data_IF_902676509922
#
_entry.id   IF_902676509922
#
_cell.length_a   1.000
_cell.length_b   1.000
_cell.length_c   1.000
_cell.angle_alpha   90.00
_cell.angle_beta   90.00
_cell.angle_gamma   90.00
#
_symmetry.space_group_name_H-M   'P 1'
#
loop_
_entity.id
_entity.type
_entity.pdbx_description
1 polymer ?
#
# COMPACT_ATOMS: atom_id res chain seq x y z
N UNK A 1 0.57 -4.08 -0.11
CA UNK A 1 -0.08 -3.72 -1.41
C UNK A 1 -0.23 -5.49 -1.99
N UNK A 2 -1.10 -6.35 -1.63
CA UNK A 2 -0.72 -8.19 -2.08
C UNK A 2 -1.55 -8.93 -1.02
N UNK A 3 -2.90 -8.38 -2.46
CA UNK A 3 -3.58 -9.44 -2.59
C UNK A 3 -3.05 -10.21 -3.83
N UNK A 4 -2.00 -11.13 -3.75
CA UNK A 4 -2.10 -12.20 -4.48
C UNK A 4 -3.45 -13.17 -4.67
N UNK A 5 -3.47 -13.34 -5.93
CA UNK A 5 -4.67 -14.08 -5.87
C UNK A 5 -4.41 -15.50 -5.41
N UNK A 6 -4.07 -16.42 -4.50
CA UNK A 6 -3.82 -17.46 -4.54
C UNK A 6 -5.41 -18.21 -5.52
N UNK A 7 -4.89 -18.38 -6.61
CA UNK A 7 -5.50 -19.30 -7.63
C UNK A 7 -4.85 -20.47 -7.70
N UNK A 8 -5.23 -21.62 -7.29
CA UNK A 8 -4.74 -22.94 -7.61
C UNK A 8 -4.63 -23.21 -8.96
N UNK A 9 -3.71 -23.01 -9.71
CA UNK A 9 -3.36 -22.84 -11.13
C UNK A 9 -2.31 -24.01 -11.71
N UNK A 10 -2.64 -24.44 -12.69
CA UNK A 10 -1.82 -25.89 -12.54
C UNK A 10 -0.77 -25.18 -14.15
N UNK A 11 0.28 -25.88 -14.53
CA UNK A 11 1.32 -25.57 -15.34
C UNK A 11 1.37 -24.80 -16.77
N UNK A 12 0.09 -24.35 -16.93
CA UNK A 12 -0.11 -23.66 -18.38
C UNK A 12 -0.17 -22.05 -18.31
N UNK A 13 -0.01 -21.89 -16.77
CA UNK A 13 -0.59 -20.21 -16.69
C UNK A 13 0.37 -18.82 -17.75
N UNK A 14 1.15 -19.37 -18.07
CA UNK A 14 1.77 -18.00 -19.32
C UNK A 14 1.17 -18.00 -20.49
N UNK A 15 0.58 -18.81 -21.42
CA UNK A 15 0.03 -18.75 -22.48
C UNK A 15 -1.47 -18.74 -21.96
N UNK A 16 -2.14 -19.08 -21.11
CA UNK A 16 -3.16 -18.36 -20.53
C UNK A 16 -3.71 -17.23 -20.64
N UNK A 17 -2.72 -16.75 -20.24
CA UNK A 17 -2.94 -15.07 -19.59
C UNK A 17 -2.51 -14.32 -20.89
N UNK A 18 -2.28 -15.11 -21.90
CA UNK A 18 -1.97 -13.82 -23.46
C UNK A 18 -2.78 -14.68 -24.18
N UNK A 19 -3.63 -15.88 -24.03
CA UNK A 19 -4.35 -16.42 -24.96
C UNK A 19 -5.71 -15.18 -25.68
N UNK A 20 -5.52 -15.18 -27.29
CA UNK A 20 -6.08 -14.20 -28.05
C UNK A 20 -6.36 -13.22 -27.62
N UNK A 21 -4.58 -12.57 -27.55
CA UNK A 21 -4.49 -11.38 -28.12
C UNK A 21 -3.97 -11.96 -29.43
N UNK A 22 -3.47 -10.64 -30.15
CA UNK A 22 -3.25 -10.81 -31.68
C UNK A 22 -1.51 -10.65 -31.48
N UNK A 23 -0.46 -11.57 -31.84
CA UNK A 23 0.70 -11.98 -31.26
C UNK A 23 1.47 -10.70 -31.55
N UNK A 24 1.01 -10.28 -33.13
CA UNK A 24 1.84 -9.06 -33.67
C UNK A 24 2.72 -8.10 -32.39
N UNK A 25 1.28 -7.39 -32.06
CA UNK A 25 0.89 -6.36 -31.38
C UNK A 25 1.27 -6.75 -29.59
N UNK A 26 1.20 -7.85 -29.44
CA UNK A 26 1.81 -8.54 -28.02
C UNK A 26 3.49 -8.25 -27.98
N UNK A 27 4.06 -9.15 -29.42
CA UNK A 27 5.48 -8.60 -29.53
C UNK A 27 5.85 -6.84 -29.24
N UNK A 28 5.01 -6.51 -30.29
CA UNK A 28 5.50 -4.86 -30.10
C UNK A 28 5.33 -4.27 -28.84
N UNK A 29 4.46 -4.66 -28.04
CA UNK A 29 4.17 -4.24 -26.45
C UNK A 29 5.28 -4.78 -26.17
N UNK A 30 6.22 -6.36 -26.26
CA UNK A 30 6.60 -6.54 -24.99
C UNK A 30 7.93 -6.01 -25.67
N UNK A 31 8.26 -5.40 -26.31
CA UNK A 31 9.66 -5.03 -27.57
C UNK A 31 10.03 -3.38 -26.66
N UNK A 32 8.72 -2.93 -26.60
CA UNK A 32 8.51 -1.17 -25.90
C UNK A 32 9.00 -1.69 -24.57
N UNK A 33 8.12 -2.47 -23.82
CA UNK A 33 9.11 -2.99 -22.70
C UNK A 33 9.69 -2.69 -22.30
N UNK A 34 10.53 -3.69 -23.25
CA UNK A 34 12.28 -4.33 -22.72
C UNK A 34 12.83 -3.21 -23.07
N UNK A 35 12.50 -1.79 -24.17
CA UNK A 35 13.58 -0.94 -24.76
C UNK A 35 13.69 0.04 -23.23
N UNK A 36 12.21 -0.22 -22.38
CA UNK A 36 12.70 0.83 -21.15
C UNK A 36 11.47 1.99 -22.05
N UNK A 37 10.29 1.88 -22.74
CA UNK A 37 9.29 2.86 -22.87
C UNK A 37 8.47 2.35 -22.09
N UNK A 38 7.72 3.87 -21.72
CA UNK A 38 6.37 3.44 -21.08
C UNK A 38 5.14 3.52 -21.87
N UNK A 39 4.14 2.89 -21.64
CA UNK A 39 3.15 2.67 -21.88
C UNK A 39 2.40 4.00 -21.48
N UNK A 40 1.28 4.34 -22.29
CA UNK A 40 0.19 5.46 -22.23
C UNK A 40 -1.08 5.07 -22.43
N UNK A 41 -2.33 5.64 -21.54
CA UNK A 41 -3.68 5.59 -21.96
C UNK A 41 -4.22 5.02 -23.32
N UNK A 42 -3.50 5.69 -24.44
CA UNK A 42 -4.06 5.45 -25.56
C UNK A 42 -2.70 4.47 -26.51
N UNK A 43 -1.88 3.76 -25.93
CA UNK A 43 -1.15 2.41 -26.59
C UNK A 43 -2.33 1.40 -26.18
N UNK A 44 -1.97 0.33 -27.32
CA UNK A 44 -2.79 -0.79 -27.25
C UNK A 44 -1.53 -1.37 -25.75
N UNK A 45 -2.25 -2.35 -25.27
CA UNK A 45 -2.12 -3.14 -23.91
C UNK A 45 -2.88 -4.67 -23.61
N UNK A 46 -1.67 -5.50 -23.97
CA UNK A 46 -2.60 -7.16 -23.48
C UNK A 46 -3.82 -6.73 -22.47
N UNK A 47 -4.67 -7.74 -22.38
CA UNK A 47 -5.96 -7.43 -21.38
C UNK A 47 -5.64 -7.74 -20.15
N UNK A 48 -5.01 -9.01 -20.03
CA UNK A 48 -4.51 -9.34 -18.62
C UNK A 48 -3.07 -8.06 -17.60
N UNK A 49 -2.68 -7.29 -18.51
CA UNK A 49 -1.78 -6.16 -18.25
C UNK A 49 -2.68 -5.12 -18.06
N UNK A 50 -3.65 -4.54 -18.50
CA UNK A 50 -4.56 -3.67 -18.15
C UNK A 50 -5.35 -4.18 -16.48
N UNK A 51 -5.48 -5.28 -16.37
CA UNK A 51 -6.40 -5.86 -15.69
C UNK A 51 -5.78 -5.55 -14.42
N UNK A 52 -4.25 -6.26 -14.23
CA UNK A 52 -3.70 -5.85 -13.27
C UNK A 52 -3.20 -5.04 -12.68
N UNK A 53 -2.80 -3.97 -14.04
CA UNK A 53 -2.52 -2.71 -13.50
C UNK A 53 -3.66 -2.13 -12.33
N UNK A 54 -5.17 -1.86 -13.24
CA UNK A 54 -6.03 -1.68 -12.21
C UNK A 54 -6.06 -1.97 -11.21
N UNK A 55 -5.75 -3.47 -10.72
CA UNK A 55 -6.16 -4.14 -9.53
C UNK A 55 -5.13 -3.30 -8.55
N UNK A 56 -3.50 -3.39 -9.25
CA UNK A 56 -2.52 -2.49 -8.03
C UNK A 56 -3.17 -1.45 -7.80
N UNK A 57 -3.07 -0.45 -8.88
CA UNK A 57 -3.13 0.94 -8.60
C UNK A 57 -4.40 1.23 -7.57
N UNK A 58 -5.63 0.52 -7.74
CA UNK A 58 -6.52 0.51 -7.29
C UNK A 58 -6.40 -0.11 -5.62
N UNK A 59 -6.04 -0.54 -5.44
CA UNK A 59 -5.60 -1.56 -4.27
C UNK A 59 -4.59 -0.72 -3.40
N UNK A 60 -3.88 0.05 -4.15
CA UNK A 60 -2.52 1.16 -3.83
C UNK A 60 -3.74 2.46 -3.15
N UNK A 61 -4.45 3.09 -4.00
CA UNK A 61 -5.22 3.71 -3.88
C UNK A 61 -6.24 4.03 -2.54
N UNK A 62 -7.13 3.02 -2.38
CA UNK A 62 -7.63 1.99 -1.06
C UNK A 62 -6.80 2.17 -0.08
N UNK A 63 -5.50 1.47 -0.47
CA UNK A 63 -4.39 1.40 0.97
C UNK A 63 -4.10 2.75 1.64
N UNK A 64 -3.97 3.99 1.05
CA UNK A 64 -3.94 5.47 1.05
C UNK A 64 -4.69 6.01 1.89
N UNK A 65 -6.38 5.87 1.52
CA UNK A 65 -7.69 6.18 1.99
C UNK A 65 -7.49 5.34 3.32
N UNK A 66 -7.31 3.89 3.48
CA UNK A 66 -7.66 3.20 4.48
C UNK A 66 -6.73 3.06 5.74
N UNK A 67 -5.66 3.66 5.04
CA UNK A 67 -4.18 3.76 5.89
C UNK A 67 -4.38 5.10 6.77
N UNK A 68 -5.03 6.04 6.25
CA UNK A 68 -5.00 7.53 6.71
C UNK A 68 -6.18 7.30 8.06
N UNK A 69 -7.16 6.24 8.10
CA UNK A 69 -7.83 6.35 8.91
C UNK A 69 -7.42 5.80 10.56
N UNK A 70 -6.38 5.06 10.96
CA UNK A 70 -5.67 4.78 12.08
C UNK A 70 -5.18 5.88 12.55
N UNK A 71 -4.38 6.83 11.16
CA UNK A 71 -3.64 7.96 12.05
C UNK A 71 -4.38 8.94 12.17
N UNK A 72 -5.58 9.35 11.94
CA UNK A 72 -6.31 10.28 11.58
C UNK A 72 -7.29 10.36 13.02
N UNK A 73 -7.48 9.13 13.45
CA UNK A 73 -8.25 9.09 14.60
C UNK A 73 -7.24 9.92 16.18
N UNK A 74 -6.20 9.89 15.66
CA UNK A 74 -4.90 10.42 16.97
C UNK A 74 -4.44 12.09 16.62
N UNK A 75 -5.36 12.71 15.45
CA UNK A 75 -5.23 13.94 15.23
C UNK A 75 -5.40 15.14 16.36
N UNK A 76 -6.67 14.74 17.21
CA UNK A 76 -6.79 15.42 18.64
C UNK A 76 -5.79 14.64 19.29
N UNK A 77 -5.65 13.99 19.55
CA UNK A 77 -5.13 13.13 21.33
C UNK A 77 -3.55 13.36 20.79
N UNK A 78 -2.63 13.64 19.66
CA UNK A 78 -1.58 13.58 19.57
C UNK A 78 -0.87 14.80 20.70
N UNK A 79 0.36 14.11 20.82
CA UNK A 79 1.09 15.05 21.91
C UNK A 79 1.32 16.39 21.27
N UNK A 80 0.61 17.58 21.90
CA UNK A 80 1.40 18.78 21.72
C UNK A 80 1.12 18.84 20.19
N UNK A 81 0.59 20.78 20.08
CA UNK A 81 -0.06 21.22 19.09
C UNK A 81 0.77 20.98 17.83
N UNK A 82 2.29 21.27 17.55
CA UNK A 82 3.46 20.81 16.66
C UNK A 82 2.66 18.99 15.85
N UNK A 83 2.81 18.25 16.89
CA UNK A 83 2.39 17.03 16.58
C UNK A 83 1.42 17.04 15.86
N UNK A 84 0.00 17.42 16.51
CA UNK A 84 -1.16 17.55 15.41
C UNK A 84 -1.04 17.98 14.34
N UNK A 85 -0.37 19.15 14.02
CA UNK A 85 -0.11 19.75 13.16
C UNK A 85 0.10 19.29 11.90
N UNK A 86 1.58 18.60 12.28
CA UNK A 86 1.55 17.38 11.39
C UNK A 86 1.21 16.18 11.00
N UNK A 87 0.74 15.46 12.07
CA UNK A 87 -0.45 14.05 11.74
C UNK A 87 -1.69 14.79 10.71
N UNK A 88 -2.08 15.91 10.74
CA UNK A 88 -3.30 16.24 10.56
C UNK A 88 -1.99 16.23 8.87
N UNK A 89 -1.45 17.13 8.45
CA UNK A 89 -0.49 17.43 6.87
C UNK A 89 -0.34 15.75 6.63
N UNK A 90 0.24 14.73 7.36
CA UNK A 90 0.67 13.33 6.72
C UNK A 90 -0.70 13.00 6.40
N UNK A 91 -1.66 13.30 7.13
CA UNK A 91 -3.00 12.35 6.84
C UNK A 91 -3.73 13.02 5.70
N UNK A 92 -3.39 14.50 5.42
CA UNK A 92 -4.10 15.41 4.19
C UNK A 92 -3.22 14.09 3.13
N UNK A 93 -1.97 14.36 3.06
CA UNK A 93 -1.16 13.86 1.97
C UNK A 93 -1.31 12.51 1.64
N UNK A 94 -1.97 11.01 2.70
CA UNK A 94 -2.75 10.16 2.54
C UNK A 94 -3.63 10.46 1.00
N UNK A 95 -4.62 10.96 1.48
CA UNK A 95 -5.86 11.49 0.88
C UNK A 95 -5.74 12.04 -0.56
N UNK A 96 -4.74 12.76 -0.68
CA UNK A 96 -3.82 12.81 -1.75
C UNK A 96 -3.16 12.17 -2.83
N UNK A 97 -2.51 11.28 -1.99
CA UNK A 97 -2.13 10.34 -2.93
C UNK A 97 -3.06 9.16 -3.61
N UNK A 98 -4.05 8.97 -2.82
CA UNK A 98 -5.03 8.11 -3.15
C UNK A 98 -5.39 8.79 -4.51
N UNK A 99 -5.90 9.85 -4.55
CA UNK A 99 -6.28 10.92 -5.33
C UNK A 99 -5.62 10.83 -6.92
N UNK A 100 -4.21 10.89 -6.78
CA UNK A 100 -3.47 10.77 -7.75
C UNK A 100 -3.60 9.45 -8.48
N UNK A 101 -3.63 8.44 -7.33
CA UNK A 101 -3.48 6.85 -7.65
C UNK A 101 -5.18 6.29 -8.53
N UNK A 102 -6.55 7.26 -8.24
CA UNK A 102 -7.13 7.00 -8.57
C UNK A 102 -7.37 7.27 -10.12
N UNK A 103 -6.58 8.71 -10.20
CA UNK A 103 -6.58 9.48 -11.25
C UNK A 103 -5.89 8.69 -12.26
N UNK A 104 -4.64 7.74 -11.96
CA UNK A 104 -4.07 6.61 -12.93
C UNK A 104 -4.82 5.83 -13.42
N UNK A 105 -5.71 5.47 -12.23
CA UNK A 105 -6.56 3.68 -12.86
C UNK A 105 -7.80 4.17 -13.61
N UNK A 106 -8.28 5.69 -13.48
CA UNK A 106 -9.15 5.91 -14.38
C UNK A 106 -8.53 5.88 -15.28
N UNK A 107 -7.83 6.16 -15.77
CA UNK A 107 -7.41 5.91 -17.30
C UNK A 107 -7.24 4.35 -18.03
N UNK A 108 -6.92 3.70 -17.13
CA UNK A 108 -7.70 2.25 -17.35
C UNK A 108 -8.44 1.72 -18.10
N UNK A 109 -9.55 2.54 -17.37
CA UNK A 109 -11.33 2.55 -17.82
C UNK A 109 -12.00 2.16 -16.30
N UNK A 110 -11.68 2.21 -15.53
CA UNK A 110 -11.93 1.56 -14.38
C UNK A 110 -12.36 3.18 -13.83
N UNK A 111 -13.83 3.39 -13.31
CA UNK A 111 -13.95 5.15 -12.43
C UNK A 111 -13.66 4.96 -11.36
N UNK A 112 -13.68 6.13 -11.14
CA UNK A 112 -13.29 6.51 -9.30
C UNK A 112 -14.64 6.14 -8.87
N UNK A 113 -15.48 6.50 -8.91
CA UNK A 113 -17.01 6.34 -8.73
C UNK A 113 -17.45 4.45 -8.31
N UNK A 114 -16.45 3.70 -8.90
CA UNK A 114 -17.03 2.11 -8.95
C UNK A 114 -15.91 1.97 -8.14
N UNK A 115 -14.67 2.52 -8.26
CA UNK A 115 -13.45 2.45 -7.61
C UNK A 115 -14.13 2.13 -5.81
N UNK A 116 -14.48 3.57 -5.57
CA UNK A 116 -15.19 3.95 -4.05
C UNK A 116 -16.03 3.13 -3.33
N UNK A 117 -17.27 2.67 -4.60
CA UNK A 117 -17.79 1.89 -4.18
C UNK A 117 -17.70 1.13 -3.88
N UNK A 118 -16.39 0.02 -4.50
CA UNK A 118 -15.88 -1.62 -4.42
C UNK A 118 -15.67 -1.16 -3.00
N UNK A 119 -15.15 0.01 -2.36
CA UNK A 119 -14.27 0.26 -0.92
C UNK A 119 -15.38 0.22 0.08
N UNK A 120 -16.44 0.85 -0.07
CA UNK A 120 -17.06 1.38 1.04
C UNK A 120 -17.81 0.17 0.86
N UNK A 121 -18.39 -0.87 0.01
CA UNK A 121 -19.12 -2.09 0.06
C UNK A 121 -18.40 -3.35 0.41
N UNK A 122 -16.91 -3.09 1.04
CA UNK A 122 -16.48 -4.02 0.83
C UNK A 122 -15.65 -5.20 -0.02
N UNK A 123 -16.36 -4.89 -0.88
CA UNK A 123 -15.63 -5.67 -2.32
C UNK A 123 -14.36 -5.89 -2.85
N UNK A 124 -13.79 -4.57 -2.75
CA UNK A 124 -12.06 -4.12 -3.44
C UNK A 124 -11.32 -4.63 -1.72
N UNK A 125 -10.00 -4.74 -2.30
CA UNK A 125 -8.97 -4.83 -1.22
C UNK A 125 -7.90 -3.85 -1.10
N UNK A 126 -7.46 -3.37 -0.32
CA UNK A 126 -6.34 -2.68 0.39
C UNK A 126 -5.19 -3.54 1.17
N UNK A 127 -4.33 -2.97 1.95
CA UNK A 127 -2.84 -3.35 2.32
C UNK A 127 -3.40 -4.02 3.80
N UNK A 128 -3.25 -5.03 4.03
CA UNK A 128 -3.49 -5.80 5.12
C UNK A 128 -3.22 -5.22 7.06
N UNK A 129 -2.06 -4.76 6.20
CA UNK A 129 -1.70 -3.95 7.85
C UNK A 129 -2.56 -2.73 8.29
N UNK A 130 -3.30 -2.29 7.42
CA UNK A 130 -4.84 -1.33 8.10
C UNK A 130 -5.74 -1.61 8.55
N UNK A 131 -5.54 -3.10 8.66
CA UNK A 131 -6.75 -3.89 9.63
C UNK A 131 -6.40 -4.20 10.85
N UNK A 132 -5.38 -3.92 11.85
CA UNK A 132 -4.67 -3.66 12.77
C UNK A 132 -5.03 -2.81 13.56
N UNK A 133 -5.36 -2.42 14.97
CA UNK A 133 -5.31 -1.32 15.94
C UNK A 133 -4.53 -0.56 16.14
N UNK A 134 -4.25 1.24 16.32
CA UNK A 134 -3.34 2.11 16.97
C UNK A 134 -3.82 2.31 18.08
N UNK A 135 -3.54 1.64 18.76
CA UNK A 135 -3.80 1.93 20.45
C UNK A 135 -3.31 2.61 21.37
N UNK A 136 -2.27 3.00 20.81
CA UNK A 136 -1.25 4.39 21.69
C UNK A 136 -0.41 5.26 20.74
N UNK A 137 -0.20 6.44 21.06
CA UNK A 137 0.76 7.51 20.25
C UNK A 137 1.68 6.55 19.64
N UNK A 138 2.45 5.41 20.25
CA UNK A 138 4.06 5.24 19.95
C UNK A 138 3.19 3.96 18.08
N UNK A 139 2.32 3.58 18.40
CA UNK A 139 1.26 2.80 17.39
C UNK A 139 1.30 3.71 15.66
N UNK A 140 1.14 5.15 16.32
CA UNK A 140 1.05 5.90 14.90
C UNK A 140 2.57 6.39 14.73
N UNK A 141 3.35 6.18 15.68
CA UNK A 141 4.78 6.52 15.20
C UNK A 141 5.36 5.86 14.81
N UNK A 142 5.11 4.60 15.00
CA UNK A 142 5.21 3.00 14.26
C UNK A 142 4.61 3.01 13.10
N UNK A 143 3.42 3.65 12.36
CA UNK A 143 2.85 2.95 11.41
C UNK A 143 3.91 4.15 10.62
N UNK A 144 3.44 5.65 10.67
CA UNK A 144 4.22 6.66 10.48
C UNK A 144 5.74 6.23 9.55
N UNK A 145 6.50 5.72 10.55
CA UNK A 145 7.94 5.16 10.38
C UNK A 145 7.94 3.71 9.81
N UNK A 146 7.66 2.71 9.48
CA UNK A 146 7.96 1.62 9.22
C UNK A 146 6.81 0.94 8.25
N UNK A 147 5.71 0.99 8.55
CA UNK A 147 5.47 0.84 7.45
C UNK A 147 4.58 1.62 6.36
N UNK A 148 5.27 3.02 6.38
CA UNK A 148 5.38 3.80 4.94
C UNK A 148 6.76 3.57 4.69
N UNK A 149 7.99 3.41 5.58
CA UNK A 149 9.21 2.54 4.80
C UNK A 149 8.73 1.55 4.13
N UNK A 150 7.90 0.66 4.36
CA UNK A 150 7.70 -1.02 3.40
C UNK A 150 7.27 -0.52 2.34
N UNK A 151 5.73 1.00 2.69
CA UNK A 151 5.39 1.36 1.45
C UNK A 151 6.18 1.91 0.60
N UNK A 152 7.45 2.61 0.82
CA UNK A 152 8.66 3.62 -0.17
C UNK A 152 9.25 2.45 -0.47
N UNK A 153 9.41 1.22 -0.09
CA UNK A 153 10.23 0.46 -0.89
C UNK A 153 9.31 -0.23 -1.98
N UNK A 154 8.40 -0.67 -2.14
CA UNK A 154 7.37 -1.12 -2.87
C UNK A 154 7.46 0.15 -3.91
N UNK A 155 6.82 0.83 -3.71
CA UNK A 155 6.98 2.79 -4.15
C UNK A 155 7.94 3.06 -4.89
N UNK A 156 8.99 2.90 -4.70
CA UNK A 156 10.25 3.22 -5.42
C UNK A 156 11.20 2.21 -6.25
N UNK A 157 10.18 0.95 -6.07
CA UNK A 157 10.59 -0.13 -6.77
C UNK A 157 9.75 -0.29 -8.22
N UNK A 158 8.31 0.24 -8.05
CA UNK A 158 7.43 0.10 -9.00
C UNK A 158 7.43 1.40 -10.13
N UNK A 159 8.04 3.26 -9.20
CA UNK A 159 7.84 3.57 -10.39
C UNK A 159 8.96 3.48 -10.95
N UNK A 160 9.94 2.11 -11.23
CA UNK A 160 10.49 1.98 -12.51
C UNK A 160 9.80 1.04 -13.40
N UNK A 161 8.50 1.23 -12.88
CA UNK A 161 7.43 -0.04 -13.91
C UNK A 161 6.89 0.66 -15.26
N UNK A 162 6.14 -0.17 -16.05
CA UNK A 162 6.16 0.29 -17.12
C UNK A 162 4.97 0.69 -17.84
N UNK A 163 3.69 1.30 -16.91
CA UNK A 163 2.62 2.30 -17.50
C UNK A 163 3.18 3.69 -16.46
N UNK A 164 3.00 4.30 -17.77
CA UNK A 164 3.02 5.47 -17.62
C UNK A 164 2.13 6.74 -16.52
N UNK A 165 1.28 6.70 -16.21
CA UNK A 165 0.54 7.35 -15.13
C UNK A 165 0.86 6.71 -14.18
N UNK A 166 0.68 5.65 -13.82
CA UNK A 166 1.41 5.04 -12.06
C UNK A 166 2.50 5.41 -12.18
N UNK A 167 3.96 5.55 -12.87
CA UNK A 167 4.62 6.20 -12.53
C UNK A 167 5.16 7.91 -12.25
N UNK A 168 4.25 8.38 -12.98
CA UNK A 168 4.45 9.72 -12.78
C UNK A 168 3.73 10.30 -11.34
N UNK A 169 2.55 9.50 -11.09
CA UNK A 169 1.87 9.43 -9.29
C UNK A 169 2.74 8.93 -8.21
N UNK A 170 3.83 7.94 -8.71
CA UNK A 170 4.43 7.45 -7.76
C UNK A 170 5.70 8.32 -7.47
N UNK A 171 6.23 8.87 -8.61
CA UNK A 171 7.28 9.55 -8.49
C UNK A 171 7.02 10.85 -7.70
N UNK A 172 5.67 11.47 -7.51
CA UNK A 172 5.26 12.64 -6.37
C UNK A 172 4.73 12.32 -4.99
N UNK A 173 4.32 11.02 -4.95
CA UNK A 173 4.03 10.40 -3.95
C UNK A 173 5.22 10.06 -3.16
N UNK A 174 6.40 9.31 -3.44
CA UNK A 174 7.65 9.24 -3.26
C UNK A 174 8.46 10.32 -2.58
N UNK A 175 8.21 11.63 -3.34
CA UNK A 175 8.69 12.71 -2.76
C UNK A 175 8.39 13.17 -1.46
N UNK A 176 6.83 13.25 -1.74
CA UNK A 176 5.68 13.51 0.03
C UNK A 176 6.01 12.67 1.29
N UNK A 177 6.22 11.34 0.60
CA UNK A 177 6.65 10.32 1.73
C UNK A 177 7.94 10.47 2.30
N UNK A 178 8.71 11.68 2.04
CA UNK A 178 10.30 11.74 2.38
C UNK A 178 9.74 12.18 4.17
N UNK A 179 8.56 12.81 4.01
CA UNK A 179 7.83 13.86 5.53
C UNK A 179 7.70 13.25 6.05
N UNK A 180 6.87 11.78 5.62
CA UNK A 180 6.38 10.85 6.67
C UNK A 180 7.51 10.18 6.97
N UNK A 181 8.11 9.44 6.90
CA UNK A 181 9.18 8.94 7.42
C UNK A 181 10.06 9.79 7.98
N UNK A 182 10.24 11.08 8.34
CA UNK A 182 10.91 11.85 9.30
C UNK A 182 9.99 12.12 9.80
N UNK A 183 8.90 12.31 9.87
CA UNK A 183 8.06 12.60 11.25
C UNK A 183 7.72 11.32 11.98
N UNK A 184 7.44 10.09 11.22
CA UNK A 184 7.33 8.41 12.47
C UNK A 184 8.74 8.68 12.74
N UNK A 185 9.87 8.75 12.18
CA UNK A 185 11.18 8.37 12.72
C UNK A 185 11.18 10.01 13.95
N UNK A 186 11.06 10.71 14.14
CA UNK A 186 10.85 11.91 14.74
C UNK A 186 10.34 11.60 16.25
N UNK A 187 9.35 10.83 16.31
CA UNK A 187 8.03 10.38 17.31
C UNK A 187 8.87 9.20 17.74
N UNK A 188 9.52 8.32 17.07
CA UNK A 188 9.70 6.96 17.42
C UNK A 188 11.12 7.20 18.30
N UNK A 189 11.78 7.53 17.95
CA UNK A 189 13.41 8.53 18.72
C UNK A 189 13.22 9.06 19.94
N UNK A 190 11.79 9.87 19.66
CA UNK A 190 11.07 10.69 20.89
C UNK A 190 11.00 10.24 22.05
N UNK A 191 10.08 8.66 21.49
CA UNK A 191 9.53 7.67 22.98
C UNK A 191 10.57 6.92 22.97
N UNK A 192 11.76 6.64 22.24
CA UNK A 192 12.57 5.46 22.32
C UNK A 192 13.77 6.21 23.44
N UNK A 193 14.14 7.25 23.36
CA UNK A 193 15.01 8.65 24.29
C UNK A 193 14.48 9.05 25.33
N UNK A 194 13.15 8.75 25.42
CA UNK A 194 12.70 9.41 26.70
C UNK A 194 12.57 8.93 28.40
N UNK A 195 11.39 8.73 28.46
CA UNK A 195 11.11 7.95 29.67
C UNK A 195 11.11 6.74 29.98
N UNK A 196 11.12 5.71 30.67
CA UNK A 196 10.97 4.39 30.76
C UNK A 196 9.51 3.78 30.37
N UNK A 197 8.54 4.54 30.62
CA UNK A 197 7.44 4.51 30.29
C UNK A 197 7.41 5.02 28.79
N UNK A 198 7.23 5.92 28.26
CA UNK A 198 7.99 6.01 26.76
C UNK A 198 8.02 5.26 26.08
N UNK A 199 9.89 4.58 26.73
CA UNK A 199 10.85 3.93 26.00
C UNK A 199 9.47 2.04 25.46
N UNK A 200 8.79 2.15 26.88
CA UNK A 200 7.99 0.77 26.84
C UNK A 200 7.05 0.65 26.33
N UNK A 201 6.46 1.93 25.81
CA UNK A 201 5.37 2.49 24.80
C UNK A 201 5.67 1.78 23.26
N UNK A 202 6.83 2.47 23.02
CA UNK A 202 7.33 2.17 21.62
C UNK A 202 8.14 0.62 21.61
N UNK A 203 8.52 0.34 22.47
CA UNK A 203 8.56 -1.24 22.52
C UNK A 203 7.32 -1.90 22.25
N UNK A 204 6.45 -1.54 23.13
CA UNK A 204 5.03 -2.79 23.09
C UNK A 204 4.50 -2.26 21.27
N UNK A 205 4.40 -0.86 20.95
CA UNK A 205 4.02 -0.88 19.84
C UNK A 205 5.10 -1.46 18.60
N UNK A 206 6.01 -1.46 18.88
CA UNK A 206 6.99 -2.11 17.60
C UNK A 206 6.40 -3.72 17.95
N UNK A 207 6.79 -4.55 18.74
CA UNK A 207 6.26 -5.86 19.34
C UNK A 207 4.62 -6.12 18.59
N UNK A 208 4.09 -5.15 18.59
CA UNK A 208 2.08 -5.86 17.97
C UNK A 208 2.37 -5.56 16.55
N UNK A 209 3.39 -4.46 16.10
CA UNK A 209 3.05 -4.37 14.20
C UNK A 209 4.32 -4.89 13.75
N UNK A 210 5.58 -5.87 14.34
CA UNK A 210 6.45 -6.40 14.03
C UNK A 210 5.82 -7.57 12.96
N UNK A 211 4.80 -8.58 13.02
CA UNK A 211 4.35 -9.71 11.86
C UNK A 211 3.66 -9.37 11.14
N UNK A 212 2.75 -8.14 11.65
CA UNK A 212 1.82 -7.27 10.28
C UNK A 212 2.49 -6.50 9.16
N UNK A 213 4.08 -5.93 9.83
CA UNK A 213 4.68 -5.27 8.74
C UNK A 213 6.09 -6.71 7.57
N UNK A 214 5.38 -7.40 8.58
CA UNK A 214 6.35 -8.87 7.60
C UNK A 214 5.70 -9.20 6.76
N UNK A 215 4.27 -9.26 7.37
CA UNK A 215 2.90 -9.68 6.18
C UNK A 215 3.08 -8.61 5.13
N UNK A 216 3.22 -7.00 5.38
CA UNK A 216 3.37 -6.11 4.32
C UNK A 216 3.46 -6.80 3.40
N UNK A 217 4.76 -7.39 2.57
CA UNK A 217 5.39 -7.62 1.37
C UNK A 217 4.33 -8.93 0.63
N UNK A 218 3.91 -9.50 1.72
CA UNK A 218 2.90 -10.88 1.41
C UNK A 218 3.88 -12.18 1.26
N UNK A 219 3.31 -13.08 0.83
CA UNK A 219 4.20 -14.10 1.09
C UNK A 219 5.38 -14.32 -0.25
N UNK A 220 6.18 -15.44 -0.17
CA UNK A 220 7.20 -15.79 -1.38
C UNK A 220 6.76 -15.93 -2.19
N UNK A 221 6.75 -15.86 -3.56
CA UNK A 221 6.59 -15.39 -5.23
C UNK A 221 7.19 -16.64 -5.58
N UNK A 222 8.06 -17.88 -4.88
CA UNK A 222 8.25 -19.02 -5.48
C UNK A 222 6.61 -19.68 -5.79
N UNK A 223 5.51 -19.57 -5.34
CA UNK A 223 4.62 -20.13 -5.40
C UNK A 223 3.64 -20.03 -6.24
N UNK A 224 4.27 -18.74 -7.36
CA UNK A 224 3.07 -17.69 -8.09
C UNK A 224 3.28 -17.58 -9.53
N UNK A 225 2.70 -18.30 -10.49
CA UNK A 225 3.27 -18.18 -11.79
C UNK A 225 2.54 -17.25 -12.62
N UNK A 226 1.73 -16.20 -12.19
CA UNK A 226 1.85 -14.58 -12.85
C UNK A 226 2.70 -14.14 -12.63
N UNK A 227 3.57 -14.14 -11.18
CA UNK A 227 4.65 -13.45 -10.74
C UNK A 227 5.84 -13.06 -12.27
N UNK A 228 6.10 -14.11 -13.16
CA UNK A 228 7.27 -13.99 -14.01
C UNK A 228 6.50 -12.99 -15.00
N UNK A 229 5.28 -13.18 -15.72
CA UNK A 229 4.66 -12.05 -16.71
C UNK A 229 4.67 -10.96 -16.15
N UNK A 230 4.06 -10.70 -15.07
CA UNK A 230 4.06 -9.54 -14.07
C UNK A 230 5.31 -8.62 -14.45
N UNK A 231 6.76 -8.91 -13.83
CA UNK A 231 7.70 -8.99 -13.59
C UNK A 231 8.80 -8.60 -15.74
N UNK A 232 8.04 -9.60 -16.51
CA UNK A 232 8.82 -9.12 -17.73
C UNK A 232 7.82 -7.68 -18.21
N UNK A 233 6.43 -7.80 -18.05
CA UNK A 233 6.01 -6.59 -18.42
C UNK A 233 6.31 -5.26 -17.65
N UNK A 234 7.33 -5.38 -16.58
CA UNK A 234 7.51 -4.54 -15.99
C UNK A 234 6.15 -3.85 -14.72
N UNK A 235 5.29 -4.10 -14.22
CA UNK A 235 3.74 -4.30 -13.07
C UNK A 235 4.71 -4.51 -12.32
N UNK A 236 4.88 -5.44 -12.44
CA UNK A 236 5.59 -5.79 -10.54
C UNK A 236 7.62 -5.60 -11.12
N UNK A 237 8.31 -5.15 -10.00
CA UNK A 237 9.62 -4.54 -10.32
C UNK A 237 10.38 -5.80 -9.57
N UNK A 238 10.38 -5.98 -8.39
CA UNK A 238 10.97 -6.79 -7.10
C UNK A 238 10.11 -7.90 -6.90
N UNK A 239 10.66 -8.40 -6.29
CA UNK A 239 9.91 -10.49 -5.51
C UNK A 239 9.44 -9.92 -4.50
N UNK A 240 8.71 -10.64 -3.69
CA UNK A 240 7.91 -10.00 -2.39
C UNK A 240 9.18 -10.06 -1.38
N UNK A 241 10.07 -11.42 -1.69
CA UNK A 241 11.29 -11.69 -1.05
C UNK A 241 12.32 -10.21 -0.81
N UNK A 242 12.86 -10.14 -1.97
CA UNK A 242 13.70 -9.09 -2.32
C UNK A 242 13.39 -7.70 -1.73
N UNK A 243 12.21 -7.41 -1.77
CA UNK A 243 11.72 -6.00 -1.37
C UNK A 243 11.61 -6.58 0.61
N UNK A 244 11.20 -7.43 0.68
CA UNK A 244 11.34 -7.97 2.32
C UNK A 244 12.62 -7.92 2.87
N UNK A 245 13.68 -8.39 1.54
CA UNK A 245 15.27 -7.85 2.06
C UNK A 245 15.77 -6.74 2.75
N UNK A 246 15.14 -6.00 1.24
CA UNK A 246 15.23 -4.30 1.42
C UNK A 246 15.07 -3.29 2.55
N UNK A 247 14.40 -3.95 2.96
CA UNK A 247 13.07 -3.63 3.99
C UNK A 247 14.31 -3.74 5.23
N UNK A 248 14.56 -5.03 5.17
CA UNK A 248 15.14 -5.73 6.97
C UNK A 248 16.80 -4.74 6.48
N UNK A 249 17.46 -5.44 5.46
CA UNK A 249 18.38 -4.05 5.33
C UNK A 249 18.66 -2.45 5.87
N UNK A 250 17.38 -1.74 5.44
CA UNK A 250 17.64 -0.30 5.72
C UNK A 250 16.80 -0.02 6.99
N UNK A 251 16.04 -0.97 8.04
CA UNK A 251 15.31 -0.48 9.14
C UNK A 251 15.77 -0.99 10.04
N UNK A 252 16.34 -2.53 10.30
CA UNK A 252 16.68 -3.30 11.04
C UNK A 252 17.64 -2.47 12.05
N UNK A 253 18.87 -2.54 11.57
CA UNK A 253 20.09 -1.94 12.18
C UNK A 253 19.26 -0.18 12.47
N UNK A 254 18.79 0.51 12.03
CA UNK A 254 18.27 1.69 12.64
C UNK A 254 17.48 1.53 13.84
N UNK A 255 16.74 0.33 13.97
CA UNK A 255 15.57 -0.17 15.29
C UNK A 255 16.95 0.02 16.65
N UNK A 256 17.50 -0.77 16.04
CA UNK A 256 18.56 -1.34 17.02
C UNK A 256 19.57 -0.26 17.49
N UNK A 257 20.21 0.32 16.54
CA UNK A 257 20.77 1.67 16.98
C UNK A 257 19.92 2.88 18.16
N UNK A 258 17.99 2.35 18.39
CA UNK A 258 17.82 3.59 18.97
C UNK A 258 17.69 2.45 20.36
N UNK A 259 18.15 0.99 20.39
CA UNK A 259 18.68 0.27 21.49
C UNK A 259 17.18 -0.19 21.53
N UNK A 260 16.32 -0.51 20.52
CA UNK A 260 14.54 -1.19 20.52
C UNK A 260 15.06 -2.61 20.52
N UNK A 261 14.30 -3.92 20.58
CA UNK A 261 14.30 -4.99 20.25
C UNK A 261 13.45 -5.50 19.28
N UNK A 262 13.36 -6.61 17.99
CA UNK A 262 12.01 -6.69 17.46
C UNK A 262 11.89 -7.98 18.25
N UNK A 263 10.61 -8.89 17.69
CA UNK A 263 10.07 -9.66 18.72
C UNK A 263 10.31 -11.57 17.81
N UNK A 264 11.49 -11.66 17.46
CA UNK A 264 11.83 -12.37 16.12
C UNK A 264 13.10 -12.84 16.78
N UNK A 265 12.88 -14.14 16.69
CA UNK A 265 14.05 -15.06 17.84
C UNK A 265 15.33 -15.71 16.60
N UNK A 266 14.73 -15.45 15.17
CA UNK A 266 15.43 -15.99 14.53
C UNK A 266 16.23 -14.48 13.47
N UNK A 267 15.88 -13.43 13.55
CA UNK A 267 16.24 -12.51 13.09
C UNK A 267 18.04 -12.10 12.91
N UNK A 268 18.78 -11.79 12.21
CA UNK A 268 20.05 -12.10 12.22
C UNK A 268 20.17 -11.85 10.25
N UNK A 269 21.41 -11.44 10.12
CA UNK A 269 22.36 -11.12 8.97
C UNK A 269 22.86 -12.45 8.93
N UNK A 270 22.97 -13.62 7.82
CA UNK A 270 23.66 -14.54 7.42
C UNK A 270 24.96 -13.28 7.32
N UNK A 271 26.09 -13.84 7.70
CA UNK A 271 27.25 -13.26 6.97
C UNK A 271 28.07 -13.65 5.67
N UNK A 272 27.62 -14.82 5.35
CA UNK A 272 28.04 -15.63 4.21
C UNK A 272 27.10 -15.40 2.78
N UNK A 273 25.99 -15.23 3.14
CA UNK A 273 25.13 -14.77 2.10
C UNK A 273 24.57 -13.43 1.72
N UNK A 274 24.95 -12.72 3.24
CA UNK A 274 24.23 -10.97 3.14
C UNK A 274 22.88 -10.57 3.62
N UNK A 275 22.20 -11.95 3.27
CA UNK A 275 20.74 -11.90 3.55
C UNK A 275 20.18 -11.96 4.73
N UNK A 276 19.14 -11.61 5.19
CA UNK A 276 18.57 -11.35 6.78
C UNK A 276 17.80 -13.37 6.82
N UNK A 277 17.83 -13.66 7.79
CA UNK A 277 17.22 -14.70 7.95
C UNK A 277 16.72 -13.73 9.32
N UNK A 278 14.90 -14.68 9.37
CA UNK A 278 13.55 -14.57 10.19
C UNK A 278 12.83 -14.99 10.10
N UNK A 279 11.78 -15.22 11.30
CA UNK A 279 11.34 -16.28 11.46
C UNK A 279 10.05 -15.96 10.56
N UNK A 280 9.83 -17.39 9.83
CA UNK A 280 8.58 -17.28 9.06
C UNK A 280 7.07 -16.45 9.38
N UNK A 281 6.46 -15.52 8.89
CA UNK A 281 5.41 -15.21 9.19
C UNK A 281 3.89 -15.99 9.48
N UNK A 282 3.01 -15.58 10.20
CA UNK A 282 1.79 -16.93 9.80
C UNK A 282 1.21 -16.32 9.05
N UNK A 283 1.40 -17.27 7.82
CA UNK A 283 0.60 -16.72 6.48
C UNK A 283 -0.87 -17.24 6.87
N UNK A 284 -1.64 -17.68 7.82
CA UNK A 284 -2.55 -18.48 7.90
C UNK A 284 -3.48 -17.07 8.37
N UNK A 285 -2.57 -16.15 9.59
CA UNK A 285 -2.98 -14.90 9.55
C UNK A 285 -3.31 -13.94 9.09
N UNK A 286 -2.27 -13.98 7.95
CA UNK A 286 -2.48 -13.25 6.83
C UNK A 286 -3.42 -13.33 6.20
N UNK A 287 -4.39 -14.75 6.01
CA UNK A 287 -5.28 -15.31 5.20
C UNK A 287 -6.66 -15.21 5.99
N UNK A 288 -6.57 -14.94 7.14
CA UNK A 288 -7.28 -14.45 7.72
C UNK A 288 -7.98 -12.91 7.51
N UNK A 289 -7.10 -12.08 7.60
CA UNK A 289 -7.34 -10.59 7.58
C UNK A 289 -7.60 -10.40 6.21
N UNK A 290 -6.66 -10.64 5.18
CA UNK A 290 -7.43 -10.19 3.55
C UNK A 290 -8.39 -11.17 3.24
N UNK A 291 -8.89 -11.97 4.02
CA UNK A 291 -10.32 -12.56 3.80
C UNK A 291 -11.80 -11.71 4.68
N UNK A 292 -11.16 -10.69 5.26
CA UNK A 292 -12.05 -9.91 5.94
C UNK A 292 -12.23 -10.28 7.75
N UNK A 293 -11.09 -11.38 8.21
CA UNK A 293 -11.69 -11.84 9.68
C UNK A 293 -10.62 -10.85 10.65
N UNK A 294 -9.67 -10.21 9.71
CA UNK A 294 -8.31 -9.77 11.13
C UNK A 294 -8.91 -8.92 11.98
N UNK A 295 -8.30 -7.99 12.80
CA UNK A 295 -8.88 -7.56 14.09
C UNK A 295 -9.51 -6.60 14.12
N UNK A 296 -9.69 -4.80 12.77
CA UNK A 296 -10.47 -4.24 12.82
C UNK A 296 -10.86 -4.22 11.23
N UNK A 297 -10.83 -5.83 10.04
CA UNK A 297 -12.29 -5.57 9.65
C UNK A 297 -13.43 -5.48 9.02
N UNK A 298 -14.13 -5.80 10.50
CA UNK A 298 -15.65 -5.68 10.41
C UNK A 298 -15.81 -4.24 10.70
N UNK A 299 -15.08 -3.29 11.79
CA UNK A 299 -14.63 -2.15 12.53
C UNK A 299 -14.45 -1.13 11.44
N UNK A 300 -13.74 -1.71 10.38
CA UNK A 300 -13.39 -0.56 9.19
C UNK A 300 -13.90 -0.51 8.30
N UNK A 301 -15.00 -1.59 7.48
CA UNK A 301 -16.10 -1.68 6.78
C UNK A 301 -17.34 -0.93 7.08
N UNK A 302 -17.41 -1.01 8.94
CA UNK A 302 -18.58 -0.34 9.57
C UNK A 302 -18.63 1.18 9.28
N UNK A 303 -17.57 1.75 9.53
CA UNK A 303 -17.13 3.00 9.65
C UNK A 303 -17.37 3.84 8.19
N UNK A 304 -16.71 3.32 7.41
CA UNK A 304 -16.88 3.26 5.84
C UNK A 304 -18.64 3.62 5.49
N UNK A 305 -19.21 2.77 5.68
CA UNK A 305 -20.53 2.62 5.27
C UNK A 305 -21.31 3.66 6.21
N UNK A 306 -21.15 3.64 7.36
CA UNK A 306 -22.07 4.82 8.12
C UNK A 306 -21.13 6.19 7.57
N UNK A 307 -20.39 6.24 7.78
CA UNK A 307 -19.59 7.50 6.54
C UNK A 307 -20.26 8.14 5.58
N UNK A 308 -20.40 7.13 4.31
CA UNK A 308 -21.57 6.95 3.31
C UNK A 308 -22.52 7.28 3.24
N UNK A 309 -24.01 6.54 4.27
CA UNK A 309 -24.87 6.86 5.09
C UNK A 309 -24.82 8.34 5.41
N UNK A 310 -24.53 8.69 6.21
CA UNK A 310 -24.57 10.08 6.89
C UNK A 310 -24.04 11.24 5.98
N UNK A 311 -23.43 11.27 4.91
CA UNK A 311 -22.97 11.97 4.16
C UNK A 311 -23.76 11.80 2.97
N UNK A 312 -24.65 11.15 2.89
CA UNK A 312 -24.95 11.16 1.12
C UNK A 312 -26.07 12.35 0.74
N UNK A 313 -27.04 12.86 1.77
CA UNK A 313 -27.31 14.08 1.70
C UNK A 313 -26.47 15.35 1.00
N UNK A 314 -25.31 15.11 1.42
CA UNK A 314 -24.37 16.57 1.64
C UNK A 314 -23.65 16.47 0.05
N UNK A 315 -23.36 15.29 -0.22
CA UNK A 315 -22.78 14.66 -1.67
C UNK A 315 -23.95 15.14 -2.75
N UNK A 316 -24.91 14.26 -2.77
CA UNK A 316 -26.27 14.73 -3.75
C UNK A 316 -26.94 16.31 -3.86
N UNK A 317 -26.24 17.18 -2.70
CA UNK A 317 -26.66 18.24 -2.42
C UNK A 317 -26.31 19.08 -3.66
N UNK A 318 -24.78 18.68 -3.51
CA UNK A 318 -23.51 19.89 -3.69
C UNK A 318 -23.48 19.01 -5.45
N UNK A 319 -23.74 17.65 -5.46
CA UNK A 319 -24.11 17.22 -7.20
C UNK A 319 -25.06 17.99 -7.99
N UNK A 320 -26.26 18.25 -7.00
CA UNK A 320 -27.53 19.24 -7.68
C UNK A 320 -26.92 20.38 -7.87
N UNK A 321 -26.31 20.53 -7.38
CA UNK A 321 -26.33 22.10 -7.26
C UNK A 321 -24.96 22.32 -8.53
N UNK A 322 -23.63 21.51 -8.75
CA UNK A 322 -23.10 21.54 -9.92
C UNK A 322 -23.73 21.09 -11.12
N UNK A 323 -25.18 20.36 -11.40
CA UNK A 323 -26.05 19.97 -12.20
C UNK A 323 -26.55 21.59 -12.99
N UNK A 324 -27.27 21.98 -11.75
CA UNK A 324 -27.51 23.92 -12.22
C UNK A 324 -26.93 24.72 -12.68
N UNK A 325 -25.17 24.57 -13.02
CA UNK A 325 -24.50 25.53 -13.31
C UNK A 325 -24.01 25.01 -14.63
N UNK A 326 -24.41 24.01 -14.86
CA UNK A 326 -24.11 23.38 -16.32
C UNK A 326 -25.47 23.47 -16.96
N UNK A 327 -26.35 23.87 -17.19
CA UNK A 327 -27.50 24.43 -18.18
C UNK A 327 -27.24 25.83 -18.28
N UNK A 328 -27.69 26.12 -19.35
CA UNK A 328 -27.12 27.31 -19.86
C UNK A 328 -28.58 27.86 -19.31
N UNK A 329 -28.14 29.14 -19.26
CA UNK A 329 -29.45 29.75 -18.61
C UNK A 329 -29.93 30.12 -19.80
N UNK A 330 -31.57 30.11 -20.14
CA UNK A 330 -31.94 30.13 -21.41
C UNK A 330 -32.69 31.39 -21.51
#
# INVERSE_FOLDING_TARGET
MYGNAYIEGGSDGVNTLVAGEDPVKLAEFEARIAAGDKIEPKDWMPKEYKKQLVRMIEQHAHSEVIGALPEGTWITRAPGFRRKLALMAKVQDEIGHAQLLYSAAETLGKSREDMINDLINGKSKYSNVFNYPAVTWADSAVIAWLIDAGAIVNQLANSKGSYGPYVRALERICAEESFHLKYGHDNVVFLATGTPKQREMVQDALNRWWEPIMHFFGPSDKASQHTEILMRWKVKMASNDDMRQTYLDMYVPKIWDLGLTLPDPNLKKNEETGKWEYTEPNWDVFKQVISGNGPCNKERLAVRRMAEEKGRWVRNAILRKEASYVTPLS
#
